data_IF_536262748268
#
_entry.id   IF_536262748268
#
_cell.length_a   1.000
_cell.length_b   1.000
_cell.length_c   1.000
_cell.angle_alpha   90.00
_cell.angle_beta   90.00
_cell.angle_gamma   90.00
#
_symmetry.space_group_name_H-M   'P 1'
#
loop_
_entity.id
_entity.type
_entity.pdbx_description
1 polymer ?
#
# COMPACT_ATOMS: atom_id res chain seq x y z
N UNK A 1 1.14 66.60 -12.50
CA UNK A 1 0.58 67.15 -11.39
C UNK A 1 -0.01 65.67 -10.55
N UNK A 2 0.17 65.47 -9.79
CA UNK A 2 -0.52 64.17 -9.27
C UNK A 2 -2.16 64.63 -8.79
N UNK A 3 -3.00 63.55 -8.49
CA UNK A 3 -3.57 62.07 -7.93
C UNK A 3 -5.18 61.88 -8.30
N UNK A 4 -5.33 60.78 -7.98
CA UNK A 4 -5.01 59.61 -8.15
C UNK A 4 -7.06 58.64 -8.09
N UNK A 5 -6.20 57.46 -8.40
CA UNK A 5 -7.31 56.13 -8.01
C UNK A 5 -8.69 56.27 -8.85
N UNK A 6 -7.75 55.30 -10.22
CA UNK A 6 -8.97 54.81 -10.97
C UNK A 6 -8.78 52.77 -10.89
N UNK A 7 -9.92 52.88 -9.93
CA UNK A 7 -10.39 51.41 -9.62
C UNK A 7 -11.07 50.62 -10.56
N UNK A 8 -9.35 49.45 -11.08
CA UNK A 8 -9.93 48.30 -11.53
C UNK A 8 -10.69 47.32 -11.41
N UNK A 9 -12.28 47.42 -11.78
CA UNK A 9 -13.21 46.74 -11.73
C UNK A 9 -13.33 45.08 -12.63
N UNK A 10 -12.42 44.21 -11.79
CA UNK A 10 -12.57 42.71 -12.32
C UNK A 10 -14.10 41.97 -12.14
N UNK A 11 -14.52 42.11 -13.45
CA UNK A 11 -15.97 41.43 -13.54
C UNK A 11 -15.65 40.18 -13.54
N UNK A 12 -15.87 39.08 -12.49
CA UNK A 12 -15.98 37.59 -12.64
C UNK A 12 -17.30 37.40 -12.89
N UNK A 13 -18.09 36.90 -13.79
CA UNK A 13 -19.30 36.21 -13.89
C UNK A 13 -19.17 34.81 -13.69
N UNK A 14 -19.22 34.19 -12.35
CA UNK A 14 -19.81 32.91 -11.76
C UNK A 14 -21.48 32.80 -12.73
N UNK A 15 -21.72 32.30 -14.07
CA UNK A 15 -22.99 31.43 -14.32
C UNK A 15 -23.15 30.22 -13.66
N UNK A 16 -23.99 30.58 -12.65
CA UNK A 16 -24.63 29.29 -12.39
C UNK A 16 -25.97 29.37 -12.04
N UNK A 17 -27.08 28.14 -12.04
CA UNK A 17 -28.61 29.01 -13.26
C UNK A 17 -29.10 29.64 -12.12
N UNK A 18 -30.27 30.26 -13.12
CA UNK A 18 -31.24 31.32 -12.73
C UNK A 18 -31.11 32.21 -11.27
N UNK A 19 -30.27 33.54 -11.17
CA UNK A 19 -30.41 34.33 -10.39
C UNK A 19 -28.93 35.45 -10.33
N UNK A 20 -28.99 36.56 -10.94
CA UNK A 20 -27.97 37.26 -10.70
C UNK A 20 -27.65 38.04 -9.43
N UNK A 21 -27.01 37.50 -8.47
CA UNK A 21 -26.70 37.93 -7.55
C UNK A 21 -25.70 38.88 -7.60
N UNK A 22 -25.25 40.27 -7.80
CA UNK A 22 -25.37 41.16 -7.50
C UNK A 22 -24.25 41.90 -6.21
N UNK A 23 -22.89 41.12 -5.85
CA UNK A 23 -22.36 40.96 -4.55
C UNK A 23 -21.53 42.83 -4.33
N UNK A 24 -22.22 43.66 -3.94
CA UNK A 24 -21.35 44.87 -3.95
C UNK A 24 -20.43 44.75 -2.71
N UNK A 25 -18.68 45.01 -3.20
CA UNK A 25 -17.85 44.69 -2.27
C UNK A 25 -17.83 46.24 -1.91
N UNK A 26 -18.39 46.68 -0.80
CA UNK A 26 -17.78 47.79 0.16
C UNK A 26 -16.47 47.55 0.66
N UNK A 27 -15.37 48.77 0.89
CA UNK A 27 -13.94 48.48 1.30
C UNK A 27 -13.90 47.49 2.74
N UNK A 28 -13.43 46.36 2.34
CA UNK A 28 -12.96 45.53 3.48
C UNK A 28 -11.03 45.96 3.58
N UNK A 29 -10.66 46.91 4.09
CA UNK A 29 -9.77 46.57 4.67
C UNK A 29 -9.88 46.14 5.88
N UNK A 30 -8.93 44.51 5.88
CA UNK A 30 -8.79 43.98 6.85
C UNK A 30 -9.46 42.54 7.00
N UNK A 31 -9.92 42.03 5.77
CA UNK A 31 -9.60 40.64 5.63
C UNK A 31 -8.59 40.19 5.03
N UNK A 32 -7.47 40.24 6.24
CA UNK A 32 -6.41 39.21 6.01
C UNK A 32 -6.76 37.95 5.63
N UNK A 33 -6.20 37.35 4.29
CA UNK A 33 -6.11 35.66 4.38
C UNK A 33 -5.82 34.96 4.84
N UNK A 34 -6.06 35.29 6.44
CA UNK A 34 -5.66 34.26 7.41
C UNK A 34 -5.80 33.23 7.07
N UNK A 35 -5.03 32.51 5.73
CA UNK A 35 -5.14 31.27 6.24
C UNK A 35 -5.58 30.43 6.16
N UNK A 36 -6.51 29.42 5.38
CA UNK A 36 -7.47 28.49 5.93
C UNK A 36 -6.11 27.36 5.04
N UNK A 37 -4.89 27.71 5.92
CA UNK A 37 -4.09 25.96 5.88
C UNK A 37 -4.86 25.65 6.44
N UNK A 38 -5.58 24.36 6.44
CA UNK A 38 -6.29 23.69 7.61
C UNK A 38 -4.87 22.70 7.53
N UNK A 39 -4.22 22.80 9.00
CA UNK A 39 -3.93 22.10 9.28
C UNK A 39 -4.45 20.37 9.43
N UNK A 40 -4.77 20.06 8.34
CA UNK A 40 -5.18 18.48 8.42
C UNK A 40 -4.54 17.85 9.55
N UNK A 41 -4.92 18.16 11.14
CA UNK A 41 -4.65 17.09 11.96
C UNK A 41 -5.74 16.05 11.88
N UNK A 42 -5.27 15.13 12.05
CA UNK A 42 -5.90 13.45 11.78
C UNK A 42 -7.28 13.43 12.19
N UNK A 43 -8.24 13.36 10.70
CA UNK A 43 -9.46 13.51 10.59
C UNK A 43 -10.97 12.94 12.00
N UNK A 44 -9.74 12.08 12.36
CA UNK A 44 -10.76 10.93 13.41
C UNK A 44 -10.77 11.69 14.85
N UNK A 45 -12.29 11.00 14.89
CA UNK A 45 -12.65 11.52 16.06
C UNK A 45 -12.11 11.02 17.52
N UNK A 46 -11.63 11.10 18.44
CA UNK A 46 -10.92 10.35 19.73
C UNK A 46 -11.77 9.97 20.22
N UNK A 47 -13.12 9.77 20.06
CA UNK A 47 -14.07 8.70 20.59
C UNK A 47 -13.92 7.20 19.62
N UNK A 48 -13.96 7.38 18.60
CA UNK A 48 -13.56 6.45 17.56
C UNK A 48 -12.65 5.78 17.64
N UNK A 49 -11.42 6.27 18.19
CA UNK A 49 -10.03 5.70 18.64
C UNK A 49 -10.10 4.89 19.82
N UNK A 50 -10.69 5.71 21.26
CA UNK A 50 -10.93 4.82 22.51
C UNK A 50 -11.87 3.67 22.43
N UNK A 51 -13.27 4.13 21.12
CA UNK A 51 -13.72 2.86 21.37
C UNK A 51 -13.35 1.63 20.44
N UNK A 52 -12.60 1.87 19.44
CA UNK A 52 -11.56 0.60 19.22
C UNK A 52 -10.83 0.38 20.05
N UNK A 53 -9.92 1.34 20.10
CA UNK A 53 -9.17 0.66 22.13
C UNK A 53 -9.63 -0.07 22.30
N UNK A 54 -11.33 -0.21 23.18
CA UNK A 54 -11.81 -1.20 24.02
C UNK A 54 -12.24 -2.28 23.71
N UNK A 55 -12.03 -2.88 22.01
CA UNK A 55 -12.31 -3.90 21.17
C UNK A 55 -11.23 -4.74 21.32
N UNK A 56 -9.42 -4.27 21.40
CA UNK A 56 -8.38 -4.83 21.30
C UNK A 56 -8.97 -6.24 22.14
N UNK A 57 -9.17 -6.27 23.53
CA UNK A 57 -8.85 -7.44 24.05
C UNK A 57 -9.57 -8.63 23.80
N UNK A 58 -11.38 -8.38 23.23
CA UNK A 58 -11.88 -8.75 22.72
C UNK A 58 -11.52 -9.69 21.34
N UNK A 59 -11.13 -8.62 20.45
CA UNK A 59 -10.42 -9.40 19.71
C UNK A 59 -9.09 -10.02 19.97
N UNK A 60 -8.36 -10.14 20.62
CA UNK A 60 -7.08 -11.37 20.90
C UNK A 60 -7.96 -12.35 21.23
N UNK A 61 -8.60 -12.09 22.39
CA UNK A 61 -9.76 -13.49 22.57
C UNK A 61 -10.62 -14.26 21.59
N UNK A 62 -11.06 -13.66 20.63
CA UNK A 62 -11.73 -14.45 20.01
C UNK A 62 -10.58 -14.94 18.54
N UNK A 63 -9.36 -14.04 18.41
CA UNK A 63 -8.28 -15.01 17.38
C UNK A 63 -7.58 -16.21 17.95
N UNK A 64 -7.37 -16.12 19.60
CA UNK A 64 -6.96 -17.38 20.31
C UNK A 64 -8.22 -18.77 19.42
N UNK A 65 -9.62 -18.28 18.96
CA UNK A 65 -10.48 -19.68 19.12
C UNK A 65 -10.58 -20.11 17.14
N UNK A 66 -9.81 -19.14 16.25
CA UNK A 66 -9.23 -19.41 15.11
C UNK A 66 -8.66 -21.09 14.61
N UNK A 67 -9.70 -22.03 14.52
CA UNK A 67 -9.42 -22.94 13.98
C UNK A 67 -8.41 -23.33 12.78
N UNK A 68 -7.74 -24.59 13.36
CA UNK A 68 -6.56 -25.06 12.47
C UNK A 68 -7.52 -25.99 11.32
N UNK A 69 -8.20 -24.97 10.22
CA UNK A 69 -8.57 -25.59 9.41
C UNK A 69 -8.80 -24.63 8.28
N UNK A 70 -9.42 -25.18 7.09
CA UNK A 70 -9.90 -24.28 6.20
C UNK A 70 -10.85 -23.72 6.26
N UNK A 71 -11.48 -23.14 7.56
CA UNK A 71 -12.88 -21.90 8.40
C UNK A 71 -11.80 -20.73 8.76
N UNK A 72 -12.06 -19.94 7.71
CA UNK A 72 -11.71 -18.70 7.69
C UNK A 72 -12.50 -17.78 9.03
N UNK A 73 -13.88 -18.02 9.49
CA UNK A 73 -15.03 -17.24 9.56
C UNK A 73 -14.60 -16.21 10.84
N UNK A 74 -13.74 -16.83 11.95
CA UNK A 74 -13.56 -16.18 13.08
C UNK A 74 -12.19 -15.30 12.37
N UNK A 75 -11.42 -15.55 11.96
CA UNK A 75 -10.88 -14.91 11.18
C UNK A 75 -10.96 -13.54 10.94
N UNK A 76 -11.73 -13.65 9.71
CA UNK A 76 -12.06 -13.12 8.78
C UNK A 76 -12.96 -11.44 9.33
N UNK A 77 -14.03 -11.55 10.28
CA UNK A 77 -14.54 -11.24 10.97
C UNK A 77 -14.63 -10.77 12.23
N UNK A 78 -12.90 -10.72 12.69
CA UNK A 78 -11.80 -10.11 13.59
C UNK A 78 -11.19 -9.01 13.31
N UNK A 79 -10.95 -9.73 12.14
CA UNK A 79 -9.84 -8.50 11.42
C UNK A 79 -10.12 -7.10 11.42
N UNK A 80 -9.45 -6.53 11.40
CA UNK A 80 -9.65 -4.63 10.94
C UNK A 80 -8.48 -3.91 11.11
N UNK A 81 -8.25 -2.62 10.56
CA UNK A 81 -7.01 -1.90 10.15
C UNK A 81 -6.79 -1.92 11.90
N UNK A 82 -4.85 -2.10 12.40
CA UNK A 82 -4.61 -1.44 13.59
C UNK A 82 -4.23 0.23 13.37
N UNK A 83 -3.77 0.62 12.11
CA UNK A 83 -4.09 2.35 11.81
C UNK A 83 -4.65 2.58 10.81
N UNK A 84 -4.70 4.12 11.12
CA UNK A 84 -5.60 5.23 10.16
C UNK A 84 -4.96 5.51 8.91
N UNK A 85 -5.14 4.47 7.56
CA UNK A 85 -4.64 5.63 6.56
C UNK A 85 -5.57 6.20 5.73
N UNK A 86 -5.24 7.86 5.88
CA UNK A 86 -5.96 8.53 5.25
C UNK A 86 -5.97 8.73 3.68
N UNK A 87 -5.30 7.67 3.15
CA UNK A 87 -4.78 7.78 1.74
C UNK A 87 -4.69 6.62 0.78
N UNK A 88 -5.80 5.58 1.64
CA UNK A 88 -5.76 4.22 1.21
C UNK A 88 -6.38 4.55 -0.69
N UNK A 89 -5.06 3.55 -1.41
CA UNK A 89 -5.69 3.25 -2.32
C UNK A 89 -4.79 1.94 -3.43
N UNK A 90 -6.18 1.34 -3.61
CA UNK A 90 -6.08 0.00 -4.61
C UNK A 90 -5.42 0.29 -6.08
N UNK A 91 -4.30 -0.34 -5.96
CA UNK A 91 -3.07 -0.31 -7.22
C UNK A 91 -3.05 -1.01 -7.77
N UNK A 92 -2.62 -1.39 -9.10
CA UNK A 92 -3.11 -2.27 -10.05
C UNK A 92 -4.72 -2.49 -10.73
N UNK A 93 -5.19 -4.07 -10.86
CA UNK A 93 -6.37 -4.20 -11.37
C UNK A 93 -7.32 -4.30 -9.92
N UNK A 94 -8.44 -3.49 -10.43
CA UNK A 94 -9.91 -3.06 -9.70
C UNK A 94 -10.08 -4.41 -9.10
N UNK A 95 -10.17 -5.54 -9.41
CA UNK A 95 -10.23 -6.83 -9.83
C UNK A 95 -9.13 -7.80 -8.62
N UNK A 96 -8.87 -9.11 -8.20
CA UNK A 96 -8.05 -9.77 -8.18
C UNK A 96 -7.00 -9.57 -8.92
N UNK A 97 -5.74 -9.12 -8.19
CA UNK A 97 -4.22 -9.06 -8.28
C UNK A 97 -3.73 -7.69 -7.84
N UNK A 98 -4.85 -6.67 -8.16
CA UNK A 98 -4.05 -5.44 -7.28
C UNK A 98 -3.88 -4.92 -5.84
N UNK A 99 -3.04 -4.62 -5.40
CA UNK A 99 -2.71 -4.58 -3.97
C UNK A 99 -3.46 -3.00 -2.86
N UNK A 100 -3.58 -3.07 -2.19
CA UNK A 100 -3.86 -1.98 -1.09
C UNK A 100 -2.69 -1.14 -0.47
N UNK A 101 -2.38 0.23 -1.27
CA UNK A 101 -1.28 0.78 -0.31
C UNK A 101 -2.06 2.09 0.62
N UNK A 102 -0.76 2.29 1.78
CA UNK A 102 -1.19 3.16 2.34
C UNK A 102 -0.36 4.32 1.80
N UNK A 103 -1.15 5.84 1.86
CA UNK A 103 -0.51 6.78 0.99
C UNK A 103 0.34 6.83 -0.18
N UNK A 104 0.50 6.43 -1.65
CA UNK A 104 1.11 5.87 -2.25
C UNK A 104 2.04 7.37 -2.66
N UNK A 105 1.29 8.56 -2.47
CA UNK A 105 1.70 10.16 -2.66
C UNK A 105 2.74 10.53 -2.12
N UNK A 106 2.83 10.31 -0.74
CA UNK A 106 4.34 10.06 -0.24
C UNK A 106 5.67 9.45 -0.30
N UNK A 107 5.47 8.34 -1.33
CA UNK A 107 6.59 7.71 -2.08
C UNK A 107 7.20 8.73 -3.01
N UNK A 108 6.32 10.23 -3.90
CA UNK A 108 6.95 10.63 -4.15
C UNK A 108 7.90 11.79 -3.49
N UNK A 109 7.61 11.85 -2.35
CA UNK A 109 8.75 12.96 -1.61
C UNK A 109 10.51 12.44 -1.13
N UNK A 110 9.72 11.00 -1.16
CA UNK A 110 11.09 10.38 -0.77
C UNK A 110 12.46 10.33 -1.40
N UNK A 111 13.91 10.66 -1.04
CA UNK A 111 14.61 10.95 -1.89
C UNK A 111 15.33 9.93 -2.72
N UNK A 112 15.11 8.77 -2.20
CA UNK A 112 15.22 7.44 -3.04
C UNK A 112 13.98 6.69 -2.57
N UNK A 113 13.23 5.65 -3.46
CA UNK A 113 12.67 4.96 -3.68
C UNK A 113 12.50 3.22 -4.09
N UNK A 114 12.53 2.20 -3.30
CA UNK A 114 13.21 1.44 -4.05
C UNK A 114 11.49 0.33 -3.33
N UNK A 115 11.17 -0.66 -4.96
CA UNK A 115 9.88 -1.40 -4.80
C UNK A 115 10.53 -2.66 -5.55
N UNK A 116 9.41 -3.81 -4.63
CA UNK A 116 10.06 -5.10 -5.14
C UNK A 116 8.57 -5.49 -5.41
N UNK A 117 8.32 -6.32 -6.32
CA UNK A 117 7.42 -6.93 -6.75
C UNK A 117 7.99 -8.80 -7.12
N UNK A 118 7.04 -10.00 -6.06
CA UNK A 118 7.82 -10.95 -6.60
C UNK A 118 6.35 -11.77 -7.16
N UNK A 119 6.59 -12.12 -8.32
CA UNK A 119 5.18 -13.27 -8.64
C UNK A 119 3.89 -12.08 -9.29
N UNK A 120 5.21 -11.88 -10.56
CA UNK A 120 4.02 -10.59 -11.62
C UNK A 120 3.22 -11.42 -12.55
N UNK A 121 3.72 -13.07 -12.52
CA UNK A 121 3.01 -14.02 -13.10
C UNK A 121 2.06 -13.26 -14.55
N UNK A 122 2.76 -13.02 -15.13
CA UNK A 122 2.32 -12.11 -16.82
C UNK A 122 1.12 -10.78 -16.69
N UNK A 123 0.72 -10.51 -15.41
CA UNK A 123 0.64 -9.09 -15.07
C UNK A 123 0.82 -8.22 -14.56
N UNK A 124 1.91 -7.01 -14.84
CA UNK A 124 2.47 -6.35 -14.65
C UNK A 124 1.75 -4.96 -13.88
N UNK A 125 0.18 -5.24 -13.78
CA UNK A 125 -0.55 -4.01 -13.80
C UNK A 125 -0.21 -3.09 -12.61
N UNK A 126 -0.23 -3.62 -11.20
CA UNK A 126 0.50 -3.25 -9.99
C UNK A 126 1.58 -2.50 -10.43
N UNK A 127 2.90 -2.96 -10.95
CA UNK A 127 3.85 -2.00 -11.48
C UNK A 127 3.70 -1.25 -12.23
N UNK A 128 2.94 -1.48 -13.10
CA UNK A 128 3.21 -0.04 -14.43
C UNK A 128 2.16 1.19 -13.66
N UNK A 129 1.38 0.65 -12.92
CA UNK A 129 0.21 1.73 -12.07
C UNK A 129 0.90 2.32 -11.01
N UNK A 130 1.51 1.10 -10.27
CA UNK A 130 2.26 2.32 -9.42
C UNK A 130 3.30 3.38 -9.38
N UNK A 131 4.51 2.71 -10.98
CA UNK A 131 5.27 3.76 -11.41
C UNK A 131 4.66 5.02 -12.01
N UNK A 132 3.51 4.29 -12.82
CA UNK A 132 2.41 5.81 -13.05
C UNK A 132 2.40 6.97 -11.42
N UNK A 133 1.76 6.15 -10.86
CA UNK A 133 1.27 6.99 -9.72
C UNK A 133 2.41 7.63 -9.12
N UNK A 134 3.47 7.31 -8.92
CA UNK A 134 5.20 7.91 -8.06
C UNK A 134 5.74 8.87 -9.32
N UNK A 135 5.31 8.77 -10.40
CA UNK A 135 5.91 9.44 -11.64
C UNK A 135 7.29 8.56 -11.83
N UNK A 136 7.07 7.32 -12.28
CA UNK A 136 8.18 6.62 -12.34
C UNK A 136 9.81 6.33 -11.50
N UNK A 137 9.36 7.68 -10.48
CA UNK A 137 10.83 7.89 -9.46
C UNK A 137 11.17 6.58 -8.56
N UNK A 138 10.50 5.83 -8.61
CA UNK A 138 11.08 4.40 -7.75
C UNK A 138 12.09 3.30 -8.60
N UNK A 139 12.95 2.93 -8.00
CA UNK A 139 14.26 1.55 -8.51
C UNK A 139 12.79 0.21 -8.35
N UNK A 140 12.19 -0.13 -9.68
CA UNK A 140 11.09 -1.06 -9.36
C UNK A 140 12.17 -2.42 -9.48
N UNK A 141 12.02 -3.32 -9.21
CA UNK A 141 12.31 -4.85 -9.24
C UNK A 141 11.48 -5.76 -9.10
N UNK A 142 11.08 -6.57 -10.27
CA UNK A 142 9.95 -7.36 -10.40
C UNK A 142 10.69 -8.52 -10.32
N UNK A 143 9.77 -9.80 -10.15
CA UNK A 143 10.67 -10.99 -9.96
C UNK A 143 9.71 -12.24 -9.96
N UNK A 144 9.80 -13.45 -10.74
CA UNK A 144 8.96 -14.36 -11.30
C UNK A 144 9.52 -15.67 -11.54
N UNK A 145 9.21 -16.90 -10.62
CA UNK A 145 9.35 -18.29 -11.28
C UNK A 145 9.57 -18.32 -12.57
N UNK A 146 9.06 -17.98 -13.37
CA UNK A 146 8.66 -18.23 -15.00
C UNK A 146 8.92 -17.26 -15.54
N UNK A 147 9.82 -17.37 -16.68
CA UNK A 147 9.57 -16.66 -18.23
C UNK A 147 8.11 -15.43 -18.36
N UNK A 148 8.28 -14.47 -18.42
CA UNK A 148 6.86 -13.92 -19.18
C UNK A 148 6.54 -14.21 -20.59
N UNK A 149 5.19 -14.50 -20.61
CA UNK A 149 4.73 -15.52 -21.82
C UNK A 149 3.68 -14.71 -22.43
N UNK A 150 4.15 -14.49 -24.14
CA UNK A 150 2.68 -13.30 -24.67
C UNK A 150 2.05 -14.15 -25.79
N UNK A 151 1.21 -15.10 -24.99
CA UNK A 151 0.53 -16.20 -25.32
C UNK A 151 -1.13 -15.84 -25.48
N UNK A 152 -1.02 -14.61 -26.32
CA UNK A 152 -2.60 -13.73 -26.57
C UNK A 152 -2.36 -13.00 -27.46
N UNK A 153 -2.80 -12.67 -28.68
CA UNK A 153 -2.57 -11.73 -29.91
C UNK A 153 -3.38 -10.13 -29.80
N UNK A 154 -3.40 -10.38 -28.32
CA UNK A 154 -3.87 -9.19 -28.13
C UNK A 154 -3.06 -7.58 -26.60
N UNK A 155 -1.91 -8.71 -26.73
CA UNK A 155 -0.92 -7.98 -25.33
C UNK A 155 0.24 -7.17 -26.50
N UNK A 156 0.59 -6.61 -27.24
CA UNK A 156 1.57 -6.52 -28.10
C UNK A 156 2.81 -5.90 -27.61
N UNK A 157 3.09 -6.04 -26.24
CA UNK A 157 4.65 -6.13 -25.30
C UNK A 157 4.68 -7.11 -24.78
N UNK A 158 6.08 -7.23 -25.01
CA UNK A 158 6.26 -8.40 -23.58
C UNK A 158 6.75 -7.61 -21.98
N UNK A 159 6.37 -8.54 -21.20
CA UNK A 159 6.24 -7.93 -19.96
C UNK A 159 7.41 -7.22 -19.30
N UNK A 160 8.59 -7.73 -20.12
CA UNK A 160 9.33 -7.50 -19.43
C UNK A 160 10.00 -6.14 -20.00
N UNK A 161 9.49 -5.87 -21.42
CA UNK A 161 9.49 -4.63 -22.07
C UNK A 161 8.63 -3.70 -21.04
N UNK A 162 7.31 -4.19 -20.90
CA UNK A 162 6.07 -3.26 -20.00
C UNK A 162 7.21 -2.30 -18.54
N UNK A 163 7.53 -3.89 -18.14
CA UNK A 163 8.39 -2.93 -16.92
C UNK A 163 9.66 -2.84 -16.94
N UNK A 164 10.57 -2.64 -18.14
CA UNK A 164 11.36 -1.87 -18.50
C UNK A 164 11.04 -0.13 -18.60
N UNK A 165 9.74 -0.03 -19.27
CA UNK A 165 9.37 1.09 -20.21
C UNK A 165 9.18 1.81 -18.66
N UNK A 166 8.57 1.27 -17.51
CA UNK A 166 8.26 2.28 -16.46
C UNK A 166 9.36 2.36 -15.61
N UNK A 167 10.59 2.43 -15.69
CA UNK A 167 11.93 2.27 -15.06
C UNK A 167 11.63 0.77 -13.85
N UNK A 168 11.74 -0.26 -14.18
CA UNK A 168 11.41 -1.19 -13.60
C UNK A 168 12.83 -2.59 -14.52
N UNK A 169 12.89 -3.81 -13.76
CA UNK A 169 13.49 -4.56 -13.75
C UNK A 169 13.11 -5.50 -13.79
N UNK A 170 13.09 -6.37 -14.73
CA UNK A 170 12.41 -7.95 -14.62
C UNK A 170 13.75 -9.17 -14.50
N UNK A 171 13.80 -10.08 -13.49
CA UNK A 171 14.36 -10.96 -13.38
C UNK A 171 13.74 -12.11 -13.03
N UNK A 172 14.26 -13.37 -13.80
CA UNK A 172 13.58 -14.51 -13.52
C UNK A 172 14.12 -14.86 -12.11
N UNK A 173 13.30 -15.46 -10.70
CA UNK A 173 13.93 -15.63 -9.84
C UNK A 173 12.95 -16.73 -9.39
N UNK A 174 12.71 -17.99 -8.93
CA UNK A 174 12.02 -18.53 -7.94
C UNK A 174 12.47 -18.09 -6.21
N UNK A 175 11.61 -17.57 -5.42
CA UNK A 175 12.18 -17.43 -4.45
C UNK A 175 11.96 -18.38 -3.50
N UNK A 176 12.91 -19.07 -2.60
CA UNK A 176 12.88 -20.08 -1.52
C UNK A 176 13.98 -19.69 -0.53
N UNK A 177 13.54 -20.16 0.62
CA UNK A 177 14.87 -20.42 2.13
C UNK A 177 15.97 -21.81 1.12
N UNK A 178 15.99 -22.02 0.36
CA UNK A 178 17.08 -23.19 -0.29
C UNK A 178 17.48 -22.92 -1.77
N UNK A 179 18.35 -21.55 -1.86
CA UNK A 179 19.04 -21.34 -3.44
C UNK A 179 20.12 -21.92 -4.01
N UNK A 180 19.20 -21.85 -5.47
CA UNK A 180 20.73 -22.87 -6.40
C UNK A 180 20.30 -22.02 -7.39
N UNK A 181 21.51 -20.86 -7.63
CA UNK A 181 21.64 -19.79 -8.70
C UNK A 181 21.36 -20.57 -9.74
N UNK A 182 22.09 -21.49 -9.91
CA UNK A 182 21.85 -21.99 -11.37
C UNK A 182 20.99 -22.77 -11.66
N UNK A 183 19.56 -22.94 -11.26
CA UNK A 183 18.04 -22.92 -11.44
C UNK A 183 17.41 -22.05 -11.20
N UNK A 184 18.18 -20.56 -11.35
CA UNK A 184 17.08 -19.16 -10.89
C UNK A 184 16.45 -19.39 -9.50
N UNK A 185 16.53 -20.13 -8.53
CA UNK A 185 16.55 -20.26 -7.33
C UNK A 185 17.17 -19.31 -6.29
N UNK A 186 17.01 -18.39 -5.60
CA UNK A 186 17.27 -17.55 -4.75
C UNK A 186 16.46 -16.95 -3.19
N UNK A 187 17.12 -17.10 -2.61
CA UNK A 187 16.50 -16.08 -1.21
C UNK A 187 16.52 -14.87 -1.13
N UNK A 188 15.08 -14.36 -0.39
CA UNK A 188 15.02 -12.87 -0.29
C UNK A 188 16.04 -12.20 -0.05
N UNK A 189 17.23 -11.95 0.52
CA UNK A 189 18.38 -11.74 0.35
C UNK A 189 19.42 -11.93 -0.91
N UNK A 190 19.50 -12.43 -1.48
CA UNK A 190 20.30 -12.74 -2.68
C UNK A 190 20.19 -11.85 -3.26
N UNK A 191 18.59 -11.51 -3.74
CA UNK A 191 18.13 -10.43 -4.81
C UNK A 191 18.13 -9.44 -4.03
N UNK A 192 18.31 -8.43 -2.98
CA UNK A 192 18.41 -7.64 -2.04
C UNK A 192 20.57 -7.16 -2.52
N UNK A 193 20.94 -8.06 -2.24
CA UNK A 193 22.47 -8.22 -2.12
C UNK A 193 22.35 -7.78 -3.80
N UNK A 194 22.59 -8.55 -5.30
CA UNK A 194 22.27 -8.57 -6.59
C UNK A 194 21.81 -7.20 -6.74
N UNK A 195 20.99 -6.20 -6.42
CA UNK A 195 20.63 -4.80 -7.01
C UNK A 195 21.12 -3.97 -5.97
N UNK A 196 21.93 -4.51 -4.67
CA UNK A 196 23.02 -3.34 -3.55
C UNK A 196 21.74 -2.76 -2.67
N UNK A 197 20.87 -2.91 -2.71
CA UNK A 197 19.32 -2.52 -1.66
C UNK A 197 19.61 -2.59 -0.40
N UNK A 198 19.38 -1.78 0.11
CA UNK A 198 19.45 -2.14 1.62
C UNK A 198 18.26 -1.74 2.41
N UNK A 199 17.02 -1.13 2.24
CA UNK A 199 15.90 -0.49 2.24
C UNK A 199 14.54 -1.04 1.17
N UNK A 200 13.79 -1.42 1.41
CA UNK A 200 12.54 -1.42 0.36
C UNK A 200 11.35 -0.78 1.06
N UNK A 201 10.67 0.24 0.16
CA UNK A 201 9.53 1.26 0.73
C UNK A 201 8.45 0.34 0.97
N UNK A 202 8.52 -0.17 -0.78
CA UNK A 202 7.08 -1.23 -1.21
C UNK A 202 7.50 -2.69 -1.25
N UNK A 203 6.94 -3.57 -0.62
CA UNK A 203 6.89 -4.84 -1.44
C UNK A 203 5.64 -5.89 -1.26
N UNK A 204 5.64 -5.87 -2.65
CA UNK A 204 4.42 -7.00 -3.11
C UNK A 204 4.60 -8.57 -2.83
N UNK A 205 4.16 -9.60 -2.53
CA UNK A 205 4.46 -10.67 -2.43
C UNK A 205 3.11 -11.43 -3.01
N UNK A 206 2.75 -12.38 -3.97
CA UNK A 206 2.39 -13.09 -4.42
C UNK A 206 2.84 -14.40 -5.16
N UNK A 207 3.50 -15.03 -4.40
CA UNK A 207 4.10 -16.00 -4.70
C UNK A 207 3.63 -17.97 -4.28
N UNK A 208 2.68 -17.84 -4.50
CA UNK A 208 1.39 -19.30 -4.73
C UNK A 208 1.98 -20.38 -3.74
N UNK A 209 1.91 -19.59 -1.93
CA UNK A 209 2.35 -20.47 -1.23
C UNK A 209 3.92 -20.31 -0.29
N UNK A 210 4.41 -19.62 -1.06
CA UNK A 210 6.40 -19.78 -0.50
C UNK A 210 6.30 -18.55 0.68
N UNK A 211 4.83 -17.87 0.80
CA UNK A 211 5.33 -16.36 1.40
C UNK A 211 5.59 -16.90 2.85
N UNK A 212 5.07 -18.32 3.15
CA UNK A 212 5.73 -18.73 4.85
C UNK A 212 7.26 -18.96 4.99
N UNK A 213 7.84 -19.81 3.59
CA UNK A 213 8.85 -19.76 3.85
C UNK A 213 10.02 -19.11 3.60
N UNK A 214 9.98 -17.46 3.13
CA UNK A 214 10.46 -16.19 3.51
C UNK A 214 10.31 -15.25 4.53
N UNK A 215 9.62 -15.35 5.28
CA UNK A 215 8.99 -14.65 6.80
C UNK A 215 10.30 -14.19 7.70
N UNK A 216 10.96 -15.18 7.60
CA UNK A 216 12.05 -14.70 8.57
C UNK A 216 13.05 -13.58 7.87
N UNK A 217 13.65 -13.88 6.81
CA UNK A 217 13.98 -12.89 6.15
C UNK A 217 13.13 -11.68 5.54
N UNK A 218 12.47 -11.80 5.48
CA UNK A 218 11.55 -10.59 5.26
C UNK A 218 11.32 -9.85 6.62
N UNK A 219 11.37 -9.51 7.54
CA UNK A 219 11.83 -9.30 9.02
C UNK A 219 13.04 -8.95 9.08
N UNK A 220 14.19 -9.23 8.50
CA UNK A 220 15.17 -9.10 8.78
C UNK A 220 15.71 -8.07 8.15
N UNK A 221 14.86 -7.25 6.76
CA UNK A 221 14.92 -6.51 5.71
C UNK A 221 13.85 -5.30 6.19
N UNK A 222 15.30 -4.02 6.38
CA UNK A 222 14.46 -2.48 6.76
C UNK A 222 13.42 -2.32 5.53
N UNK A 223 12.12 -2.65 5.67
CA UNK A 223 11.24 -2.20 4.94
C UNK A 223 9.66 -1.62 5.60
N UNK A 224 9.26 -0.58 4.46
CA UNK A 224 8.07 0.16 4.92
C UNK A 224 6.90 -0.44 4.41
N UNK A 225 6.13 -0.89 3.75
CA UNK A 225 5.01 -1.72 3.50
C UNK A 225 5.29 -3.21 2.94
N UNK A 226 4.09 -4.16 3.47
CA UNK A 226 4.48 -5.20 2.86
C UNK A 226 2.42 -5.44 2.72
N UNK A 227 2.61 -5.96 0.79
CA UNK A 227 1.28 -5.99 0.26
C UNK A 227 1.57 -7.41 0.06
N UNK A 228 0.65 -8.27 0.47
CA UNK A 228 0.92 -9.54 0.63
C UNK A 228 -0.31 -10.73 0.60
N UNK A 229 -0.52 -11.51 -0.79
CA UNK A 229 -1.37 -12.29 -0.65
C UNK A 229 -0.87 -13.66 -0.15
N UNK A 230 -1.25 -14.07 0.70
CA UNK A 230 -1.19 -15.42 1.82
C UNK A 230 -2.17 -16.32 1.23
N UNK A 231 -1.53 -17.21 0.33
CA UNK A 231 -2.06 -18.42 -0.08
C UNK A 231 -1.99 -19.53 1.46
N UNK A 232 -2.96 -19.70 1.74
CA UNK A 232 -3.62 -20.71 2.86
C UNK A 232 -3.54 -21.89 2.77
N UNK A 233 -3.65 -22.72 3.56
CA UNK A 233 -4.54 -24.34 3.97
C UNK A 233 -5.55 -23.99 5.22
N UNK A 234 -4.77 -23.48 6.00
CA UNK A 234 -5.80 -23.34 7.43
C UNK A 234 -5.72 -21.80 7.84
N UNK A 235 -6.86 -21.65 8.53
CA UNK A 235 -6.99 -20.51 8.75
C UNK A 235 -5.74 -19.96 9.92
N UNK A 236 -5.61 -20.79 10.68
CA UNK A 236 -4.38 -20.71 11.76
C UNK A 236 -3.54 -20.25 11.26
N UNK A 237 -3.10 -21.13 10.31
CA UNK A 237 -1.56 -20.60 9.41
C UNK A 237 -1.41 -19.18 8.89
N UNK A 238 -2.10 -18.82 8.84
CA UNK A 238 -2.53 -17.15 8.17
C UNK A 238 -2.36 -16.61 9.23
N UNK A 239 -3.57 -17.31 10.47
CA UNK A 239 -3.06 -15.59 11.48
C UNK A 239 -1.82 -15.67 12.02
N UNK A 240 -1.01 -17.13 12.10
CA UNK A 240 0.16 -17.06 12.86
C UNK A 240 1.46 -16.45 12.25
N UNK A 241 0.92 -16.53 10.83
CA UNK A 241 2.04 -15.20 9.88
C UNK A 241 1.76 -13.91 10.00
N UNK A 242 -0.07 -13.33 10.15
CA UNK A 242 -0.30 -11.76 10.54
C UNK A 242 0.67 -11.57 11.55
N UNK A 243 0.27 -12.98 13.12
CA UNK A 243 1.09 -12.09 14.25
C UNK A 243 2.44 -12.28 14.23
N UNK A 244 2.96 -12.82 13.21
CA UNK A 244 4.31 -13.35 12.73
C UNK A 244 5.08 -11.60 12.75
N UNK A 245 4.66 -11.31 11.63
CA UNK A 245 4.66 -9.72 11.06
C UNK A 245 4.27 -8.46 12.20
N UNK A 246 3.38 -8.82 12.57
CA UNK A 246 2.85 -7.85 14.07
C UNK A 246 3.94 -7.95 14.69
N UNK A 247 4.37 -8.74 15.93
CA UNK A 247 5.74 -9.00 16.55
C UNK A 247 6.82 -8.24 15.80
N UNK A 248 7.06 -8.33 14.78
CA UNK A 248 8.04 -7.58 14.32
C UNK A 248 7.86 -5.89 13.41
N UNK A 249 6.91 -5.37 14.48
CA UNK A 249 6.76 -4.13 14.12
C UNK A 249 5.32 -3.71 12.58
N UNK A 250 4.73 -4.09 12.28
CA UNK A 250 4.51 -4.28 11.41
C UNK A 250 2.73 -4.22 11.80
N UNK A 251 2.25 -3.06 11.38
CA UNK A 251 0.60 -3.11 11.62
C UNK A 251 -0.30 -3.04 10.35
N UNK A 252 -1.39 -3.94 10.81
CA UNK A 252 -2.36 -4.60 9.63
C UNK A 252 -2.98 -2.81 9.51
N UNK A 253 -3.19 -2.57 8.26
CA UNK A 253 -4.02 -1.40 7.60
C UNK A 253 -4.91 -1.62 6.81
N UNK A 254 -4.74 -2.25 5.77
CA UNK A 254 -5.95 -3.12 4.83
C UNK A 254 -5.35 -4.30 4.92
N UNK A 255 -7.02 -5.63 4.77
CA UNK A 255 -7.23 -6.88 4.22
C UNK A 255 -8.35 -6.74 3.23
N UNK A 256 -8.30 -8.13 2.44
CA UNK A 256 -9.18 -8.15 1.37
C UNK A 256 -9.45 -9.45 1.22
N UNK A 257 -10.30 -9.90 1.01
CA UNK A 257 -11.03 -11.63 1.32
C UNK A 257 -11.27 -11.85 -0.74
N UNK A 258 -10.29 -12.46 -0.89
CA UNK A 258 -10.18 -12.85 -2.35
C UNK A 258 -11.79 -13.53 -2.49
N UNK A 259 -12.34 -12.99 -3.54
CA UNK A 259 -14.08 -13.17 -3.86
C UNK A 259 -13.96 -14.80 -4.62
N UNK A 260 -12.90 -15.26 -4.97
CA UNK A 260 -13.12 -15.97 -5.70
C UNK A 260 -12.60 -17.71 -4.93
N UNK A 261 -11.76 -17.33 -3.85
CA UNK A 261 -11.02 -18.63 -2.64
C UNK A 261 -11.15 -17.70 -2.10
N UNK A 262 -11.75 -18.21 -0.93
CA UNK A 262 -11.81 -17.61 0.78
C UNK A 262 -10.67 -17.92 1.77
N UNK A 263 -9.78 -19.16 0.88
CA UNK A 263 -8.93 -19.36 1.17
C UNK A 263 -7.18 -18.70 1.16
N UNK A 264 -7.91 -17.91 0.20
CA UNK A 264 -6.92 -16.23 -0.29
C UNK A 264 -7.10 -15.28 0.16
N UNK A 265 -6.06 -14.99 0.93
CA UNK A 265 -6.58 -13.25 0.96
C UNK A 265 -5.37 -12.34 0.90
N UNK A 266 -5.56 -11.15 0.48
CA UNK A 266 -4.61 -9.77 0.72
C UNK A 266 -4.90 -9.26 2.04
N UNK A 267 -3.01 -9.15 2.35
CA UNK A 267 -3.11 -8.32 3.50
C UNK A 267 -2.45 -7.28 3.48
N UNK A 268 -2.17 -5.73 4.04
CA UNK A 268 -1.28 -4.96 3.95
C UNK A 268 -1.21 -4.08 5.09
N UNK A 269 0.27 -4.16 5.08
CA UNK A 269 0.85 -3.73 6.23
C UNK A 269 1.81 -2.81 6.61
N UNK A 270 2.19 -1.90 7.19
CA UNK A 270 2.93 -0.62 7.44
C UNK A 270 3.87 -0.71 8.76
N UNK A 271 5.70 -0.86 8.34
CA UNK A 271 6.09 -0.78 9.59
C UNK A 271 6.12 0.36 10.40
N UNK A 272 6.33 0.09 11.58
CA UNK A 272 6.26 1.43 12.92
C UNK A 272 7.13 2.33 12.65
N UNK A 273 8.31 2.46 12.39
CA UNK A 273 9.31 3.10 11.66
C UNK A 273 8.83 4.18 10.54
N UNK A 274 7.98 3.76 9.54
CA UNK A 274 7.58 4.63 8.59
C UNK A 274 6.31 5.19 8.50
N UNK A 275 5.31 5.01 10.13
CA UNK A 275 4.34 5.60 10.02
C UNK A 275 4.64 7.04 9.30
N UNK A 276 5.15 7.59 10.05
CA UNK A 276 5.46 9.62 10.04
C UNK A 276 5.56 9.58 8.03
N UNK A 277 6.49 8.58 7.46
CA UNK A 277 6.98 8.82 6.22
C UNK A 277 5.86 8.61 5.27
N UNK A 278 4.54 8.15 5.73
CA UNK A 278 3.49 7.96 5.17
C UNK A 278 2.14 8.52 5.03
N UNK A 279 2.96 9.57 6.55
CA UNK A 279 1.79 10.14 7.00
C UNK A 279 0.05 9.43 7.75
N UNK A 280 0.93 8.47 8.29
CA UNK A 280 -0.04 7.56 9.14
C UNK A 280 -0.21 8.03 10.71
N UNK A 281 -0.89 8.75 11.07
CA UNK A 281 -0.65 9.90 12.31
C UNK A 281 -1.87 9.51 13.47
N UNK A 282 -2.35 8.03 13.16
CA UNK A 282 -3.47 6.96 14.22
C UNK A 282 -3.09 5.77 13.86
N UNK A 283 -2.55 5.63 15.43
CA UNK A 283 -2.48 3.84 15.67
C UNK A 283 -3.93 3.71 16.65
N UNK A 284 -4.33 2.53 16.00
CA UNK A 284 -5.72 2.51 17.07
C UNK A 284 -5.17 1.22 17.79
N UNK A 285 -4.63 0.60 17.70
CA UNK A 285 -3.92 -0.30 18.44
C UNK A 285 -3.50 -1.75 17.92
N UNK A 286 -2.84 -2.60 18.48
CA UNK A 286 -1.95 -3.55 18.21
C UNK A 286 -2.92 -4.64 19.25
N UNK A 287 -3.79 -5.61 18.07
CA UNK A 287 -4.56 -6.93 18.35
C UNK A 287 -3.87 -8.04 18.29
N UNK A 288 -3.20 -7.99 16.78
CA UNK A 288 -2.28 -8.78 16.07
C UNK A 288 -1.10 -9.68 17.11
N UNK A 289 -0.49 -8.29 18.08
CA UNK A 289 0.63 -8.55 19.03
C UNK A 289 0.11 -8.54 20.40
#
# INVERSE_FOLDING_TARGET
>A
MRSPNGNIIVLICLIVGFGLIVINFGNYEGLSIKTFQRNVASKVHPETIQYYQSQIQARKNNLQNVPDSADFGILYNVLVPEVFCSDLVRVGTVVDGGKWICNPVQVRNLDKCTVYALGVNNDPSFEEDFQKFTHQKCFLRSFDKDMQNQNTLDRIKNVNDRIKNVNGVFKKALITSKPDHSKDMYTFKDLLQFFGDSKIDILKIDIEGFEFEIKEELVSVPMCQILIEVHGKTSRIALDFLIFLSKHGFYLFSYEINGFWHDLSEYSFIHESCLNDYDVNVVYGRYLS
#
